data_IF_456468424808
#
_entry.id   IF_456468424808
#
_cell.length_a   1.000
_cell.length_b   1.000
_cell.length_c   1.000
_cell.angle_alpha   90.00
_cell.angle_beta   90.00
_cell.angle_gamma   90.00
#
_symmetry.space_group_name_H-M   'P 1'
#
loop_
_entity.id
_entity.type
_entity.pdbx_description
1 polymer ?
#
# COMPACT_ATOMS: atom_id res chain seq x y z
N UNK A 1 27.13 14.06 -15.91
CA UNK A 1 25.75 13.38 -16.24
C UNK A 1 24.62 12.97 -15.28
N UNK A 2 23.30 13.86 -15.35
CA UNK A 2 22.23 13.00 -14.37
C UNK A 2 22.17 12.14 -14.58
N UNK A 3 22.31 10.84 -14.06
CA UNK A 3 21.72 9.26 -14.08
C UNK A 3 19.99 8.89 -14.66
N UNK A 4 19.83 7.98 -14.84
CA UNK A 4 18.50 7.57 -16.18
C UNK A 4 17.14 8.34 -15.05
N UNK A 5 16.11 8.73 -15.33
CA UNK A 5 15.17 9.04 -14.22
C UNK A 5 14.33 7.78 -13.82
N UNK A 6 14.03 7.80 -12.73
CA UNK A 6 13.57 6.63 -11.93
C UNK A 6 11.91 6.92 -11.37
N UNK A 7 10.32 6.09 -12.18
CA UNK A 7 9.46 6.98 -11.65
C UNK A 7 8.88 5.90 -10.89
N UNK A 8 8.60 6.29 -9.67
CA UNK A 8 7.58 5.51 -8.36
C UNK A 8 6.29 5.61 -8.83
N UNK A 9 5.80 4.64 -7.49
CA UNK A 9 3.96 4.51 -8.13
C UNK A 9 2.85 5.44 -7.84
N UNK A 10 3.71 6.64 -7.49
CA UNK A 10 3.43 8.00 -7.37
C UNK A 10 2.99 8.99 -8.56
N UNK A 11 3.79 8.26 -9.32
CA UNK A 11 3.97 9.22 -11.16
C UNK A 11 2.96 8.56 -11.57
N UNK A 12 2.84 7.29 -11.81
CA UNK A 12 1.43 6.72 -12.59
C UNK A 12 0.12 6.80 -11.80
N UNK A 13 -0.01 7.85 -10.89
CA UNK A 13 -0.98 8.22 -10.60
C UNK A 13 -1.30 9.64 -10.46
N UNK A 14 -0.24 10.39 -11.46
CA UNK A 14 -0.54 11.96 -11.80
C UNK A 14 -0.56 12.24 -13.23
N UNK A 15 -0.94 13.35 -13.22
CA UNK A 15 -0.97 13.66 -14.58
C UNK A 15 0.28 13.34 -15.11
N UNK A 16 0.26 12.88 -16.58
CA UNK A 16 1.78 13.03 -17.43
C UNK A 16 2.35 14.23 -17.33
N UNK A 17 2.04 15.41 -17.62
CA UNK A 17 2.32 16.67 -17.81
C UNK A 17 2.94 16.89 -16.66
N UNK A 18 2.51 16.82 -15.55
CA UNK A 18 2.84 16.93 -14.11
C UNK A 18 4.46 16.28 -13.58
N UNK A 19 3.93 14.74 -14.07
CA UNK A 19 5.34 14.09 -14.10
C UNK A 19 6.46 14.66 -14.90
N UNK A 20 6.03 14.84 -16.26
CA UNK A 20 7.09 15.50 -16.98
C UNK A 20 7.63 16.65 -16.31
N UNK A 21 7.02 17.85 -16.06
CA UNK A 21 7.53 18.82 -14.93
C UNK A 21 8.54 18.78 -13.95
N UNK A 22 8.08 17.71 -13.27
CA UNK A 22 8.78 17.42 -11.66
C UNK A 22 10.29 17.15 -12.38
N UNK A 23 10.50 16.12 -13.40
CA UNK A 23 11.86 15.69 -13.92
C UNK A 23 12.42 17.26 -14.81
N UNK A 24 12.09 18.03 -15.54
CA UNK A 24 12.24 19.13 -16.44
C UNK A 24 13.58 19.53 -16.00
N UNK A 25 14.82 20.01 -16.19
CA UNK A 25 15.85 20.56 -15.58
C UNK A 25 15.68 21.98 -15.43
N UNK A 26 14.49 22.81 -16.26
CA UNK A 26 14.65 23.53 -16.30
C UNK A 26 13.34 24.18 -15.47
N UNK A 27 12.35 23.28 -15.51
CA UNK A 27 11.21 23.36 -13.82
C UNK A 27 11.36 23.77 -12.53
N UNK A 28 11.55 25.37 -12.18
CA UNK A 28 11.87 25.65 -10.80
C UNK A 28 11.06 24.62 -9.90
N UNK A 29 11.28 23.68 -9.15
CA UNK A 29 11.04 22.66 -8.18
C UNK A 29 10.79 23.72 -7.13
N UNK A 30 9.84 24.61 -6.49
CA UNK A 30 9.11 25.51 -5.27
C UNK A 30 8.94 24.21 -4.29
N UNK A 31 9.71 24.53 -3.26
CA UNK A 31 9.80 23.74 -1.81
C UNK A 31 7.85 23.97 -1.66
N UNK A 32 7.63 23.25 -1.49
CA UNK A 32 6.21 23.31 -0.98
C UNK A 32 5.86 23.10 1.04
N UNK A 33 5.84 24.45 1.40
CA UNK A 33 5.21 24.31 2.33
C UNK A 33 3.96 23.84 2.88
N UNK A 34 3.77 23.09 3.22
CA UNK A 34 2.32 22.81 4.28
C UNK A 34 1.54 23.57 4.94
N UNK A 35 0.25 24.15 5.07
CA UNK A 35 -0.24 24.67 5.95
C UNK A 35 -0.58 23.90 6.77
N UNK A 36 -0.94 24.48 7.99
CA UNK A 36 -1.26 23.90 8.99
C UNK A 36 -2.01 22.71 9.09
N UNK A 37 -3.24 22.73 8.59
CA UNK A 37 -4.64 21.98 8.01
C UNK A 37 -3.79 20.55 7.50
N UNK A 38 -2.69 20.91 6.46
CA UNK A 38 -2.16 19.87 5.40
C UNK A 38 -0.93 19.29 6.54
N UNK A 39 -0.36 19.82 7.51
CA UNK A 39 0.92 19.59 8.50
C UNK A 39 -0.05 18.42 9.12
N UNK A 40 -1.25 18.34 9.64
CA UNK A 40 -1.82 17.69 10.73
C UNK A 40 -2.61 16.35 10.30
N UNK A 41 -3.33 17.01 8.75
CA UNK A 41 -3.44 15.73 7.68
C UNK A 41 -2.22 14.54 7.31
N UNK A 42 -0.82 15.08 7.17
CA UNK A 42 -0.22 14.13 6.95
C UNK A 42 0.38 13.60 8.13
N UNK A 43 1.01 14.05 9.59
CA UNK A 43 1.05 13.42 10.49
C UNK A 43 0.26 12.08 11.44
N UNK A 44 -1.14 13.15 11.03
CA UNK A 44 -2.44 11.40 11.35
C UNK A 44 -2.45 10.41 10.22
N UNK A 45 -2.03 10.66 8.79
CA UNK A 45 -1.56 9.94 7.98
C UNK A 45 -0.39 8.91 8.13
N UNK A 46 0.79 8.89 9.21
CA UNK A 46 2.10 8.66 9.80
C UNK A 46 1.70 7.72 10.55
N UNK A 47 1.03 8.58 12.14
CA UNK A 47 0.47 7.70 13.05
C UNK A 47 -0.63 6.62 12.88
N UNK A 48 -1.25 6.93 11.74
CA UNK A 48 -2.32 5.71 11.17
C UNK A 48 -1.84 4.79 10.79
N UNK A 49 -0.86 4.60 9.78
CA UNK A 49 0.54 3.65 9.24
C UNK A 49 0.75 2.80 10.25
N UNK A 50 1.93 3.90 11.51
CA UNK A 50 2.44 2.87 12.14
C UNK A 50 1.24 2.18 13.19
N UNK A 51 0.19 2.73 13.37
CA UNK A 51 -0.97 1.77 14.07
C UNK A 51 -1.52 0.38 12.93
N UNK A 52 -1.29 0.78 12.22
CA UNK A 52 -1.39 -0.23 11.07
C UNK A 52 -0.53 -1.55 11.24
N UNK A 53 0.62 -1.33 11.05
CA UNK A 53 2.18 -1.86 10.89
C UNK A 53 2.06 -2.84 12.74
N UNK A 54 2.26 -1.57 13.53
CA UNK A 54 1.81 -2.96 15.21
C UNK A 54 0.41 -3.82 14.80
N UNK A 55 -0.17 -3.69 14.13
CA UNK A 55 -1.48 -4.66 14.33
C UNK A 55 -1.00 -5.85 13.28
N UNK A 56 -0.43 -5.84 12.64
CA UNK A 56 0.15 -6.52 11.59
C UNK A 56 1.13 -7.15 11.70
N UNK A 57 2.42 -6.80 12.34
CA UNK A 57 3.01 -7.63 13.29
C UNK A 57 2.37 -8.19 14.23
N UNK A 58 1.29 -8.10 15.39
CA UNK A 58 0.66 -8.77 16.48
C UNK A 58 -0.02 -9.89 15.86
N UNK A 59 -0.80 -10.28 14.26
CA UNK A 59 -1.11 -10.92 13.83
C UNK A 59 -0.13 -11.74 12.98
N UNK A 60 0.61 -11.35 12.55
CA UNK A 60 1.52 -12.25 11.37
C UNK A 60 3.10 -12.09 12.00
N UNK A 61 3.53 -13.25 13.03
CA UNK A 61 4.48 -13.02 13.85
C UNK A 61 6.00 -13.42 12.99
N UNK A 62 5.76 -13.44 11.71
CA UNK A 62 6.89 -13.49 10.76
C UNK A 62 7.10 -12.55 9.71
N UNK A 63 6.34 -11.73 10.29
CA UNK A 63 6.71 -9.97 9.34
C UNK A 63 7.83 -9.60 9.48
N UNK A 64 8.77 -8.91 8.20
CA UNK A 64 9.75 -7.95 8.76
C UNK A 64 9.48 -6.93 8.51
N UNK A 65 10.00 -5.62 10.01
CA UNK A 65 9.92 -4.36 9.40
C UNK A 65 11.44 -4.14 9.27
N UNK A 66 11.08 -3.34 8.21
CA UNK A 66 12.75 -2.26 7.73
C UNK A 66 12.56 -1.10 8.40
N UNK A 67 13.39 -1.10 9.37
CA UNK A 67 13.47 0.64 9.96
C UNK A 67 13.72 2.26 8.80
N UNK A 68 13.04 2.93 9.58
CA UNK A 68 12.44 4.09 8.90
C UNK A 68 14.01 4.87 9.09
N UNK A 69 15.13 4.65 10.35
CA UNK A 69 15.99 5.42 10.22
C UNK A 69 17.14 4.64 9.46
N UNK A 70 17.23 3.60 8.75
CA UNK A 70 18.10 2.89 7.85
C UNK A 70 18.52 3.64 6.52
N UNK A 71 19.72 3.80 6.23
CA UNK A 71 20.01 4.52 5.31
C UNK A 71 19.52 3.45 3.79
N UNK A 72 19.46 4.08 2.60
CA UNK A 72 18.82 3.59 1.25
C UNK A 72 19.05 2.20 1.12
N UNK A 73 20.53 2.17 0.73
CA UNK A 73 21.02 1.08 0.35
C UNK A 73 20.85 -0.26 1.65
N UNK A 74 20.99 -0.38 2.79
CA UNK A 74 20.99 -0.23 3.74
C UNK A 74 19.28 -1.31 3.93
N UNK A 75 18.66 -0.20 3.96
CA UNK A 75 16.87 -0.47 3.60
C UNK A 75 16.35 -1.49 2.59
N UNK A 76 17.10 -0.98 1.01
CA UNK A 76 17.12 -1.63 0.20
C UNK A 76 17.80 -3.58 0.59
N UNK A 77 18.49 -3.45 1.06
CA UNK A 77 19.01 -4.86 1.38
C UNK A 77 18.79 -5.85 2.29
N UNK A 78 18.26 -5.15 3.12
CA UNK A 78 16.97 -5.99 4.55
C UNK A 78 15.37 -5.99 3.54
N UNK A 79 15.03 -5.38 2.95
CA UNK A 79 14.19 -5.81 2.29
C UNK A 79 14.53 -7.04 0.98
N UNK A 80 15.23 -6.57 0.25
CA UNK A 80 15.42 -8.31 -0.89
C UNK A 80 15.98 -9.11 0.33
N UNK A 81 16.54 -9.37 1.26
CA UNK A 81 17.03 -10.09 2.27
C UNK A 81 15.82 -10.63 2.58
N UNK A 82 14.84 -10.43 2.95
CA UNK A 82 13.40 -10.65 3.62
C UNK A 82 12.64 -11.03 2.39
N UNK A 83 12.77 -10.41 1.33
CA UNK A 83 12.26 -10.82 -0.19
C UNK A 83 12.70 -12.60 -0.11
N UNK A 84 13.81 -12.54 -0.09
CA UNK A 84 14.65 -14.26 -0.26
C UNK A 84 14.07 -15.08 0.35
N UNK A 85 13.92 -14.67 2.24
CA UNK A 85 13.70 -15.73 3.06
C UNK A 85 12.28 -15.97 2.96
N UNK A 86 11.43 -15.48 2.12
CA UNK A 86 9.74 -15.62 2.03
C UNK A 86 9.12 -15.29 2.84
N UNK A 87 9.31 -14.04 3.65
CA UNK A 87 8.74 -13.29 4.80
C UNK A 87 7.52 -12.66 3.91
N UNK A 88 6.05 -12.92 4.97
CA UNK A 88 4.77 -13.12 4.47
C UNK A 88 4.60 -11.86 4.15
N UNK A 89 4.90 -10.64 5.50
CA UNK A 89 4.82 -9.29 4.91
C UNK A 89 6.22 -8.52 5.63
N UNK A 90 6.69 -7.54 4.88
CA UNK A 90 7.46 -6.80 4.40
C UNK A 90 7.20 -5.50 4.40
N UNK A 91 7.49 -4.76 5.99
CA UNK A 91 7.11 -3.27 6.14
C UNK A 91 7.97 -1.94 6.28
N UNK A 92 7.49 -1.29 5.86
CA UNK A 92 8.59 -0.15 4.92
C UNK A 92 9.35 -0.43 4.22
N UNK A 93 9.14 -1.35 3.26
CA UNK A 93 10.33 -1.75 2.08
C UNK A 93 10.61 -0.87 1.59
N UNK A 94 12.13 -0.97 1.08
CA UNK A 94 12.61 -0.31 -0.45
C UNK A 94 12.80 -1.27 -1.47
N UNK A 95 12.91 -1.32 -2.65
CA UNK A 95 12.91 -2.08 -3.74
C UNK A 95 13.79 -1.41 -4.28
N UNK A 96 15.10 -2.14 -5.18
CA UNK A 96 16.12 -1.37 -5.74
C UNK A 96 15.62 -1.27 -6.96
N UNK A 97 16.65 0.05 -7.37
CA UNK A 97 15.76 -0.01 -8.68
C UNK A 97 16.06 -0.30 -9.85
N UNK A 98 15.05 -0.42 -10.41
CA UNK A 98 14.78 -1.28 -12.16
C UNK A 98 15.56 0.11 -13.15
N UNK A 99 16.61 0.27 -13.22
CA UNK A 99 16.92 0.79 -14.48
C UNK A 99 16.67 0.91 -15.78
N UNK A 100 16.68 -0.50 -16.11
CA UNK A 100 15.99 -1.04 -17.52
C UNK A 100 14.67 -0.50 -17.67
N UNK A 101 13.87 -0.99 -16.82
CA UNK A 101 12.30 -0.35 -16.70
C UNK A 101 12.01 0.86 -16.54
N UNK A 102 12.90 1.73 -16.25
CA UNK A 102 12.86 2.75 -15.11
C UNK A 102 11.90 3.24 -14.27
N UNK A 103 12.19 2.12 -12.90
CA UNK A 103 11.47 2.26 -11.88
C UNK A 103 11.78 2.32 -10.71
N UNK A 104 11.37 2.43 -9.43
CA UNK A 104 11.86 2.57 -8.33
C UNK A 104 10.51 2.57 -7.05
N UNK A 105 10.71 1.66 -5.85
CA UNK A 105 9.84 1.85 -5.20
C UNK A 105 10.25 2.16 -3.93
N UNK A 106 9.43 2.40 -2.49
CA UNK A 106 9.37 2.53 -1.27
C UNK A 106 7.97 2.25 -0.85
N UNK A 107 7.52 1.20 -1.31
CA UNK A 107 5.88 0.82 -0.68
C UNK A 107 5.72 0.83 0.85
N UNK A 108 4.78 0.86 1.51
CA UNK A 108 4.37 0.90 2.84
C UNK A 108 4.48 -0.60 3.04
N UNK A 109 3.83 -1.22 2.53
CA UNK A 109 3.61 -2.95 2.28
C UNK A 109 3.88 -3.87 0.89
N UNK A 110 5.15 -5.01 1.33
CA UNK A 110 5.04 -5.85 0.59
C UNK A 110 4.25 -7.54 0.88
N UNK A 111 3.56 -7.91 0.49
CA UNK A 111 2.79 -8.74 0.53
C UNK A 111 3.35 -10.24 -0.21
N UNK A 112 3.77 -11.03 0.58
CA UNK A 112 3.96 -12.20 -0.17
C UNK A 112 2.42 -13.27 -1.20
N UNK A 113 2.95 -13.19 -2.05
CA UNK A 113 2.13 -14.27 -3.00
C UNK A 113 2.87 -14.68 -3.62
N UNK A 114 2.00 -16.17 -4.68
CA UNK A 114 2.54 -17.28 -4.91
C UNK A 114 3.05 -16.82 -6.07
N UNK A 115 3.15 -15.19 -6.62
CA UNK A 115 4.07 -15.05 -7.62
C UNK A 115 5.20 -14.31 -7.36
N UNK A 116 5.10 -14.29 -6.07
CA UNK A 116 6.26 -13.00 -5.53
C UNK A 116 5.74 -11.82 -4.15
N UNK A 117 6.20 -10.57 -4.75
CA UNK A 117 5.54 -9.99 -3.85
C UNK A 117 4.62 -8.57 -4.42
N UNK A 118 3.59 -8.29 -3.65
CA UNK A 118 2.75 -7.31 -3.93
C UNK A 118 2.64 -5.87 -3.05
N UNK A 119 3.30 -5.14 -4.44
CA UNK A 119 3.57 -4.06 -3.23
C UNK A 119 2.12 -3.32 -3.01
N UNK A 120 1.89 -2.46 -1.69
CA UNK A 120 0.55 -2.15 -1.55
C UNK A 120 1.25 -0.81 -0.18
N UNK A 121 -0.24 0.42 -0.20
CA UNK A 121 0.43 1.50 0.76
C UNK A 121 -0.75 1.38 1.06
N UNK A 122 -0.38 2.16 2.53
CA UNK A 122 -1.02 2.37 3.58
C UNK A 122 -1.93 3.67 3.71
N UNK A 123 -3.37 3.79 3.69
CA UNK A 123 -4.03 4.61 3.59
C UNK A 123 -5.05 5.28 4.72
N UNK A 124 -5.08 6.50 5.56
CA UNK A 124 -5.90 7.14 6.55
C UNK A 124 -7.03 7.81 5.67
N UNK A 125 -7.91 7.29 5.16
CA UNK A 125 -9.69 7.39 4.34
C UNK A 125 -10.03 6.21 4.10
N UNK A 126 -11.35 6.36 3.80
CA UNK A 126 -12.34 5.45 3.23
C UNK A 126 -12.25 4.82 1.83
N UNK A 127 -12.42 3.92 1.76
CA UNK A 127 -11.97 2.74 0.68
C UNK A 127 -13.07 2.17 0.44
N UNK A 128 -13.84 1.51 0.81
CA UNK A 128 -14.97 0.63 0.49
C UNK A 128 -16.17 1.30 0.83
N UNK A 129 -17.44 1.27 0.06
CA UNK A 129 -18.85 1.90 0.15
C UNK A 129 -19.47 1.19 -0.83
N UNK A 130 -20.78 0.91 0.31
CA UNK A 130 -22.19 -0.11 -0.26
C UNK A 130 -22.25 0.91 -1.53
N UNK A 131 -22.26 -0.33 -2.52
CA UNK A 131 -22.93 0.31 -4.17
C UNK A 131 -23.52 -0.95 -4.49
N UNK A 132 -24.76 -0.88 -5.12
CA UNK A 132 -25.73 -1.56 -5.95
C UNK A 132 -25.41 -2.61 -7.30
N UNK A 133 -24.29 -2.43 -7.40
CA UNK A 133 -23.82 -3.68 -8.92
C UNK A 133 -22.24 -3.82 -9.02
N UNK A 134 -21.57 -3.34 -7.71
CA UNK A 134 -19.91 -3.06 -7.92
C UNK A 134 -19.57 -4.60 -6.82
N UNK A 135 -18.46 -5.27 -6.93
CA UNK A 135 -17.80 -5.89 -6.04
C UNK A 135 -16.25 -4.90 -6.00
N UNK A 136 -15.67 -5.56 -4.50
CA UNK A 136 -14.49 -5.57 -4.56
C UNK A 136 -13.48 -6.21 -4.00
N UNK A 137 -12.52 -6.37 -4.79
CA UNK A 137 -11.40 -7.26 -3.61
C UNK A 137 -11.08 -6.91 -2.36
N UNK A 138 -10.78 -8.00 -1.46
CA UNK A 138 -10.67 -7.75 -0.16
C UNK A 138 -10.21 -8.26 0.43
N UNK A 139 -9.27 -8.33 1.57
CA UNK A 139 -8.41 -9.42 2.25
C UNK A 139 -8.70 -8.69 3.91
N UNK A 140 -8.34 -9.96 4.87
CA UNK A 140 -8.50 -9.59 5.73
C UNK A 140 -7.17 -9.34 6.89
N UNK A 141 -7.28 -8.85 7.86
CA UNK A 141 -5.57 -8.64 8.27
C UNK A 141 -4.77 -9.41 8.70
N UNK A 142 -5.67 -10.46 9.11
CA UNK A 142 -4.85 -12.05 9.84
C UNK A 142 -4.50 -12.93 8.03
N UNK A 143 -5.01 -12.28 7.08
CA UNK A 143 -4.31 -13.13 5.54
C UNK A 143 -4.33 -12.05 4.71
N UNK A 144 -3.35 -11.91 5.25
CA UNK A 144 -3.41 -10.46 3.60
C UNK A 144 -3.50 -10.81 2.59
N UNK A 145 -2.62 -12.37 2.09
CA UNK A 145 -2.33 -12.51 0.84
C UNK A 145 -3.73 -12.97 0.41
N UNK A 146 -4.18 -13.69 1.03
CA UNK A 146 -5.98 -14.13 0.62
C UNK A 146 -7.01 -13.02 0.12
N UNK A 147 -7.49 -13.49 -1.21
CA UNK A 147 -7.99 -12.29 -1.26
C UNK A 147 -9.54 -12.52 -1.38
N UNK A 148 -10.87 -11.92 -1.60
CA UNK A 148 -11.82 -12.16 -1.33
C UNK A 148 -12.93 -10.92 -2.01
N UNK A 149 -13.73 -11.45 -3.07
CA UNK A 149 -14.75 -10.86 -3.36
C UNK A 149 -15.75 -9.81 -2.72
N UNK A 150 -15.99 -8.70 -2.37
CA UNK A 150 -17.18 -8.65 -1.48
C UNK A 150 -17.95 -7.56 -2.29
N UNK A 151 -19.24 -8.74 -2.44
CA UNK A 151 -19.87 -7.97 -3.49
C UNK A 151 -20.97 -6.54 -2.65
N UNK A 152 -21.36 -6.16 -3.67
CA UNK A 152 -22.07 -4.63 -3.33
C UNK A 152 -21.75 -3.65 -2.33
N UNK A 153 -20.41 -3.75 -2.71
CA UNK A 153 -19.15 -2.92 -2.19
C UNK A 153 -18.45 -2.35 -3.48
N UNK A 154 -17.87 -0.91 -3.17
CA UNK A 154 -16.81 -0.62 -4.58
C UNK A 154 -15.94 0.66 -3.93
N UNK A 155 -15.10 0.66 -4.21
CA UNK A 155 -13.98 1.53 -3.92
C UNK A 155 -14.38 2.50 -3.57
N UNK A 156 -13.85 3.36 -2.34
CA UNK A 156 -14.25 4.38 -1.93
C UNK A 156 -12.92 5.30 -2.07
N UNK A 157 -12.92 6.93 -2.52
CA UNK A 157 -11.99 7.73 -3.00
C UNK A 157 -12.19 8.38 -1.88
N UNK A 158 -12.81 9.34 -1.11
CA UNK A 158 -13.49 10.45 -0.77
C UNK A 158 -14.03 11.13 0.66
N UNK A 159 -14.10 10.04 1.16
CA UNK A 159 -14.66 9.89 2.20
C UNK A 159 -13.48 9.48 3.64
N UNK A 160 -13.59 9.84 5.08
CA UNK A 160 -13.11 9.34 5.77
C UNK A 160 -13.60 8.27 6.69
N UNK A 161 -13.54 7.30 7.37
CA UNK A 161 -13.82 6.54 8.97
C UNK A 161 -12.97 6.28 9.66
N UNK A 162 -13.25 5.89 10.90
CA UNK A 162 -12.28 5.00 11.59
C UNK A 162 -11.78 3.98 11.91
N UNK A 163 -12.72 3.39 10.97
CA UNK A 163 -12.36 1.78 10.99
C UNK A 163 -12.20 0.81 10.13
N UNK A 164 -11.92 1.68 8.59
CA UNK A 164 -11.11 1.12 7.58
C UNK A 164 -9.64 1.48 7.28
N UNK A 165 -9.22 0.40 6.50
CA UNK A 165 -7.65 -0.11 6.23
C UNK A 165 -7.79 -0.52 5.05
N UNK A 166 -6.55 -0.14 4.01
CA UNK A 166 -6.37 -0.16 3.18
C UNK A 166 -4.91 -0.59 2.99
N UNK A 167 -4.84 -1.29 1.58
CA UNK A 167 -3.63 -1.74 0.98
C UNK A 167 -4.22 -1.51 -0.36
N UNK A 168 -3.58 -0.15 -1.48
CA UNK A 168 -3.95 -0.14 -2.29
C UNK A 168 -2.82 -0.29 -3.74
N UNK A 169 -2.41 -1.38 -4.06
CA UNK A 169 -2.11 -1.84 -4.92
C UNK A 169 -1.66 -1.10 -6.09
N UNK A 170 -0.31 -0.84 -6.72
CA UNK A 170 0.32 0.35 -7.80
C UNK A 170 -0.58 -0.62 -9.26
N UNK A 171 -0.86 -1.47 -9.37
CA UNK A 171 -1.27 -2.43 -10.72
C UNK A 171 -2.51 -2.87 -10.75
N UNK A 172 -3.33 -1.56 -10.99
CA UNK A 172 -4.68 -2.39 -11.60
C UNK A 172 -5.91 -2.74 -10.59
N UNK A 173 -5.88 -3.52 -9.33
CA UNK A 173 -6.57 -3.89 -8.66
C UNK A 173 -6.34 -3.12 -7.10
N UNK A 174 -6.95 -2.47 -6.33
CA UNK A 174 -7.34 -2.33 -5.18
C UNK A 174 -7.54 -3.51 -4.13
N UNK A 175 -6.88 -3.80 -3.50
CA UNK A 175 -7.36 -4.32 -2.27
C UNK A 175 -7.50 -3.80 -1.02
N UNK A 176 -8.78 -4.00 -0.64
CA UNK A 176 -8.98 -3.45 0.72
C UNK A 176 -8.60 -4.48 2.05
N UNK A 177 -7.54 -4.38 2.69
CA UNK A 177 -7.33 -4.63 4.24
C UNK A 177 -8.34 -4.60 5.05
N UNK A 178 -9.39 -5.19 5.93
CA UNK A 178 -10.14 -5.08 6.74
C UNK A 178 -9.87 -5.95 8.04
N UNK A 179 -10.21 -4.90 9.06
CA UNK A 179 -9.56 -5.79 10.75
C UNK A 179 -11.30 -7.14 10.40
N UNK A 180 -10.96 -7.95 10.57
CA UNK A 180 -12.35 -8.50 10.23
C UNK A 180 -13.43 -8.83 9.34
N UNK A 181 -13.37 -9.29 8.27
CA UNK A 181 -14.91 -9.51 7.37
C UNK A 181 -15.99 -9.55 7.93
N UNK A 182 -15.87 -10.27 9.46
CA UNK A 182 -16.69 -10.53 10.43
C UNK A 182 -17.55 -8.96 10.92
N UNK A 183 -16.33 -7.60 11.01
CA UNK A 183 -16.46 -6.34 11.61
C UNK A 183 -17.87 -5.55 10.69
N UNK A 184 -17.99 -5.91 9.28
CA UNK A 184 -18.78 -5.33 8.32
C UNK A 184 -20.23 -6.19 8.03
N UNK A 185 -20.71 -7.20 8.77
CA UNK A 185 -21.49 -7.98 8.99
C UNK A 185 -22.33 -8.72 7.25
N UNK A 186 -23.36 -9.03 7.48
CA UNK A 186 -23.40 -10.35 8.47
C UNK A 186 -22.60 -11.81 7.36
N UNK A 187 -22.29 -12.23 8.44
CA UNK A 187 -20.92 -13.73 7.99
C UNK A 187 -21.19 -14.40 6.98
N UNK A 188 -20.22 -14.17 5.90
CA UNK A 188 -19.66 -14.05 4.60
C UNK A 188 -19.51 -16.12 5.08
N UNK A 189 -20.64 -16.70 4.48
CA UNK A 189 -20.83 -18.27 4.79
C UNK A 189 -19.60 -19.00 3.68
N UNK A 190 -18.72 -19.40 4.43
CA UNK A 190 -17.70 -20.67 3.44
C UNK A 190 -18.41 -21.04 2.38
N UNK A 191 -18.15 -21.16 0.93
CA UNK A 191 -18.23 -22.06 -0.05
C UNK A 191 -18.36 -23.83 0.94
N UNK A 192 -19.56 -23.81 1.13
CA UNK A 192 -19.81 -25.43 1.55
C UNK A 192 -19.80 -26.58 0.07
N UNK A 193 -18.91 -27.29 0.15
CA UNK A 193 -18.80 -28.48 -0.94
C UNK A 193 -19.65 -29.09 -1.08
N UNK A 194 -20.38 -29.43 -1.97
CA UNK A 194 -21.01 -30.78 -2.33
C UNK A 194 -21.42 -30.03 -4.11
N UNK A 195 -20.89 -30.90 -4.97
CA UNK A 195 -21.12 -32.18 -5.73
C UNK A 195 -19.59 -32.57 -6.51
#
# INVERSE_FOLDING_TARGET
>A
MRGPILLGGYAAKQCPVRVQNDFLPRSPTITWEPSLKDRARLEAGSAFEVSVFKRLVAVTPATVVVDSGLGKDEAISKTVQAMKSGAPLILGGWLPADVEGGRTGKPDILVNVDSGYLPADVKNHLTVKRARVKGSVVSSLSSPGRWLTLAGWTPGTTTRTPYSWLLTHACSKRVVITPDPDTYGPRCSAPTGSR
#
